data_IF_368713970737
#
_entry.id   IF_368713970737
#
_cell.length_a   1.000
_cell.length_b   1.000
_cell.length_c   1.000
_cell.angle_alpha   90.00
_cell.angle_beta   90.00
_cell.angle_gamma   90.00
#
_symmetry.space_group_name_H-M   'P 1'
#
loop_
_entity.id
_entity.type
_entity.pdbx_description
1 polymer ?
#
# COMPACT_ATOMS: atom_id res chain seq x y z
N UNK A 1 -58.10 29.09 36.74
CA UNK A 1 -59.13 29.42 35.54
C UNK A 1 -58.83 28.08 34.57
N UNK A 2 -59.63 28.01 33.30
CA UNK A 2 -60.15 26.78 32.67
C UNK A 2 -58.78 26.09 32.49
N UNK A 3 -58.60 24.53 32.36
CA UNK A 3 -59.66 23.49 31.89
C UNK A 3 -60.18 23.78 30.77
N UNK A 4 -59.36 22.03 29.52
CA UNK A 4 -59.97 21.87 28.56
C UNK A 4 -58.88 20.38 28.28
N UNK A 5 -59.41 19.13 28.67
CA UNK A 5 -60.69 18.31 27.95
C UNK A 5 -59.97 18.69 26.23
N UNK A 6 -60.20 17.61 25.44
CA UNK A 6 -59.79 16.03 25.39
C UNK A 6 -59.17 15.49 24.22
N UNK A 7 -58.86 14.19 23.91
CA UNK A 7 -60.01 13.02 23.79
C UNK A 7 -59.11 11.85 24.01
N UNK A 8 -59.27 10.83 22.84
CA UNK A 8 -59.34 9.27 23.00
C UNK A 8 -59.43 8.76 21.22
N UNK A 9 -58.24 7.90 21.23
CA UNK A 9 -58.75 6.76 20.26
C UNK A 9 -57.07 5.59 20.08
N UNK A 10 -56.85 4.28 20.35
CA UNK A 10 -57.42 3.37 20.06
C UNK A 10 -57.55 2.96 18.73
N UNK A 11 -56.42 1.87 18.29
CA UNK A 11 -56.60 0.89 17.81
C UNK A 11 -54.78 0.14 17.27
N UNK A 12 -55.03 -1.32 17.38
CA UNK A 12 -53.94 -2.37 17.37
C UNK A 12 -54.87 -3.24 16.62
N UNK A 13 -53.43 -4.28 16.17
CA UNK A 13 -53.46 -4.82 14.73
C UNK A 13 -54.21 -5.68 14.33
N UNK A 14 -54.15 -6.17 13.49
CA UNK A 14 -54.00 -7.82 12.27
C UNK A 14 -52.97 -8.03 11.90
N UNK A 15 -52.28 -9.00 11.59
CA UNK A 15 -52.58 -10.28 11.78
C UNK A 15 -52.78 -11.03 10.88
N UNK A 16 -52.05 -12.39 10.70
CA UNK A 16 -52.00 -13.34 9.63
C UNK A 16 -51.50 -13.45 7.91
N UNK A 17 -50.57 -14.21 6.74
CA UNK A 17 -49.96 -15.58 7.57
C UNK A 17 -49.72 -16.52 6.45
N UNK A 18 -48.74 -17.12 6.17
CA UNK A 18 -48.81 -18.18 4.98
C UNK A 18 -47.12 -17.93 4.52
N UNK A 19 -46.02 -18.77 4.80
CA UNK A 19 -45.71 -19.94 4.79
C UNK A 19 -45.25 -20.72 3.16
N UNK A 20 -44.43 -21.15 3.01
CA UNK A 20 -43.45 -22.36 1.99
C UNK A 20 -42.34 -22.39 2.43
N UNK A 21 -41.41 -23.05 3.12
CA UNK A 21 -41.34 -24.16 2.57
C UNK A 21 -40.62 -24.47 1.74
N UNK A 22 -39.33 -24.72 1.32
CA UNK A 22 -38.65 -26.22 0.54
C UNK A 22 -37.72 -26.25 1.29
N UNK A 23 -37.33 -27.83 1.14
CA UNK A 23 -35.88 -28.42 1.64
C UNK A 23 -35.52 -29.94 0.57
N UNK A 24 -34.55 -29.66 0.03
CA UNK A 24 -33.61 -30.90 -0.37
C UNK A 24 -32.69 -30.28 -1.16
N UNK A 25 -31.26 -31.17 -1.30
CA UNK A 25 -30.72 -32.15 -1.00
C UNK A 25 -29.33 -32.05 -0.27
N UNK A 26 -28.64 -32.97 -0.39
CA UNK A 26 -27.55 -33.29 -0.25
C UNK A 26 -26.70 -34.40 -0.93
N UNK A 27 -25.44 -33.92 -1.73
CA UNK A 27 -24.59 -34.77 -2.37
C UNK A 27 -22.99 -34.22 -2.64
N UNK A 28 -22.18 -34.66 -1.56
CA UNK A 28 -21.02 -35.09 -1.72
C UNK A 28 -20.14 -35.76 -2.39
N UNK A 29 -18.76 -35.04 -2.47
CA UNK A 29 -17.61 -36.12 -2.94
C UNK A 29 -16.31 -36.15 -2.78
N UNK A 30 -15.17 -36.76 -1.99
CA UNK A 30 -14.39 -36.98 -1.69
C UNK A 30 -12.73 -36.35 -2.24
N UNK A 31 -12.09 -35.73 -1.89
CA UNK A 31 -10.56 -36.30 -1.43
C UNK A 31 -9.69 -36.32 -3.08
N UNK A 32 -8.58 -35.62 -2.79
CA UNK A 32 -7.15 -36.31 -3.14
C UNK A 32 -5.92 -35.16 -2.47
N UNK A 33 -5.16 -36.37 -2.03
CA UNK A 33 -4.01 -35.72 -1.35
C UNK A 33 -2.69 -36.40 -2.28
N UNK A 34 -1.90 -35.51 -2.71
CA UNK A 34 -0.48 -36.00 -3.02
C UNK A 34 0.59 -34.68 -2.57
N UNK A 35 1.56 -35.97 -1.91
CA UNK A 35 2.71 -35.29 -1.41
C UNK A 35 3.98 -35.62 -2.94
N UNK A 36 5.09 -34.55 -2.59
CA UNK A 36 6.48 -35.17 -3.30
C UNK A 36 7.64 -34.37 -2.71
N UNK A 37 8.58 -34.34 -3.20
CA UNK A 37 10.38 -34.68 -2.90
C UNK A 37 11.39 -34.17 -3.81
N UNK A 38 12.18 -34.45 -3.03
CA UNK A 38 13.17 -33.89 -2.08
C UNK A 38 14.77 -33.44 -2.41
N UNK A 39 15.32 -32.76 -1.73
CA UNK A 39 17.01 -33.03 -2.14
C UNK A 39 17.33 -31.74 -3.02
N UNK A 40 18.68 -30.93 -3.17
CA UNK A 40 19.73 -31.04 -2.16
C UNK A 40 20.98 -29.85 -3.01
N UNK A 41 22.31 -29.99 -2.25
CA UNK A 41 23.56 -29.40 -3.17
C UNK A 41 24.08 -28.48 -2.90
N UNK A 42 24.80 -27.74 -1.85
CA UNK A 42 26.42 -27.58 -1.69
C UNK A 42 26.97 -26.23 -2.77
N UNK A 43 27.90 -25.57 -2.29
CA UNK A 43 29.00 -24.86 -2.60
C UNK A 43 29.62 -25.14 -3.31
N UNK A 44 31.08 -24.65 -3.86
CA UNK A 44 31.21 -23.17 -3.94
C UNK A 44 31.82 -22.44 -4.98
N UNK A 45 32.75 -21.18 -4.98
CA UNK A 45 34.41 -21.20 -5.29
C UNK A 45 34.94 -19.58 -5.27
N UNK A 46 36.11 -19.47 -4.88
CA UNK A 46 37.26 -18.13 -4.07
C UNK A 46 37.03 -17.93 -5.21
N UNK A 47 37.84 -16.28 -4.88
CA UNK A 47 38.90 -15.42 -5.62
C UNK A 47 38.76 -14.34 -5.99
N UNK A 48 39.59 -13.20 -6.01
CA UNK A 48 40.76 -12.54 -5.48
C UNK A 48 41.42 -11.34 -5.07
N UNK A 49 41.96 -10.34 -4.74
CA UNK A 49 42.93 -9.46 -4.70
C UNK A 49 42.12 -8.17 -5.67
N UNK A 50 42.75 -6.92 -5.81
CA UNK A 50 43.84 -6.00 -4.62
C UNK A 50 44.02 -4.70 -4.83
N UNK A 51 44.59 -4.26 -4.09
CA UNK A 51 44.52 -2.74 -3.65
C UNK A 51 44.97 -1.46 -5.04
N UNK A 52 44.60 -0.03 -4.76
CA UNK A 52 45.63 0.89 -5.48
C UNK A 52 46.79 1.10 -4.90
N UNK A 53 47.13 1.64 -5.58
CA UNK A 53 48.10 2.64 -4.98
C UNK A 53 47.46 4.08 -5.65
N UNK A 54 48.44 5.31 -5.34
CA UNK A 54 48.50 6.76 -4.90
C UNK A 54 48.88 8.14 -5.20
N UNK A 55 48.58 9.24 -4.98
CA UNK A 55 49.84 10.56 -5.18
C UNK A 55 49.76 11.14 -6.66
N UNK A 56 49.18 12.04 -6.95
CA UNK A 56 50.31 13.22 -7.46
C UNK A 56 49.79 14.53 -7.17
N UNK A 57 50.06 15.35 -6.18
CA UNK A 57 49.91 17.29 -5.59
C UNK A 57 50.87 17.88 -6.22
N UNK A 58 50.83 19.16 -7.16
CA UNK A 58 51.78 20.54 -7.29
C UNK A 58 50.91 21.70 -7.82
N UNK A 59 51.46 22.68 -6.84
CA UNK A 59 51.08 23.71 -6.78
C UNK A 59 52.06 24.25 -8.15
N UNK A 60 50.76 25.20 -9.01
CA UNK A 60 50.91 26.65 -8.99
C UNK A 60 52.13 27.73 -9.49
N UNK A 61 51.96 28.26 -10.50
CA UNK A 61 53.02 29.20 -11.13
C UNK A 61 52.25 30.15 -11.59
N UNK A 62 52.12 31.69 -11.24
CA UNK A 62 51.75 32.85 -11.63
C UNK A 62 52.69 34.14 -12.15
N UNK A 63 52.07 34.69 -13.42
CA UNK A 63 53.02 35.96 -13.24
C UNK A 63 52.13 36.94 -14.00
N UNK A 64 52.17 38.41 -13.41
CA UNK A 64 51.11 39.28 -13.72
C UNK A 64 52.26 40.69 -14.80
N UNK A 65 51.78 41.52 -15.46
CA UNK A 65 52.26 42.73 -15.54
C UNK A 65 51.50 43.02 -16.13
N UNK A 66 51.01 44.47 -16.37
CA UNK A 66 50.40 45.48 -16.59
C UNK A 66 50.84 46.77 -17.35
N UNK A 67 50.06 47.62 -18.18
CA UNK A 67 49.79 48.94 -18.72
C UNK A 67 48.73 49.12 -19.70
N UNK A 68 48.19 50.13 -19.22
CA UNK A 68 48.11 51.38 -19.34
C UNK A 68 48.16 51.83 -20.84
N UNK A 69 47.91 52.97 -21.27
CA UNK A 69 46.39 53.90 -21.35
C UNK A 69 46.08 54.69 -22.51
N UNK A 70 44.72 55.09 -22.63
CA UNK A 70 44.45 56.38 -22.92
C UNK A 70 43.66 56.73 -24.47
N UNK A 71 42.78 57.20 -24.77
CA UNK A 71 41.75 58.14 -25.61
C UNK A 71 42.64 58.17 -26.73
N UNK A 72 41.44 58.20 -28.13
CA UNK A 72 40.90 59.42 -28.23
C UNK A 72 39.50 59.06 -29.04
N UNK A 73 38.54 60.01 -29.31
CA UNK A 73 37.30 59.85 -30.09
C UNK A 73 37.50 60.73 -31.38
N UNK A 74 36.53 60.38 -32.33
CA UNK A 74 36.23 60.77 -33.74
C UNK A 74 35.27 60.30 -34.76
N UNK A 75 34.64 60.86 -35.44
CA UNK A 75 33.46 60.51 -35.88
C UNK A 75 32.90 59.62 -37.30
N UNK A 76 31.92 59.08 -37.38
CA UNK A 76 30.81 58.56 -38.40
C UNK A 76 31.40 58.41 -39.80
N UNK A 77 31.14 57.60 -39.92
CA UNK A 77 30.37 57.31 -41.26
C UNK A 77 29.13 55.27 -41.20
N UNK A 78 27.77 55.58 -42.14
CA UNK A 78 27.14 54.66 -41.66
C UNK A 78 27.24 53.75 -43.15
N UNK A 79 26.48 52.93 -42.91
CA UNK A 79 26.27 51.45 -43.99
C UNK A 79 27.70 50.62 -44.30
N UNK A 80 27.87 49.35 -43.87
CA UNK A 80 26.94 48.23 -44.71
C UNK A 80 27.29 46.99 -44.50
N UNK A 81 26.29 45.85 -44.42
CA UNK A 81 26.40 44.34 -44.23
C UNK A 81 27.00 43.76 -43.15
N UNK A 82 26.05 43.58 -42.36
CA UNK A 82 25.72 42.23 -41.49
C UNK A 82 26.09 40.74 -41.81
N UNK A 83 27.37 40.29 -41.92
CA UNK A 83 28.38 39.35 -42.54
C UNK A 83 27.39 37.75 -41.49
N UNK A 84 26.94 36.73 -41.62
CA UNK A 84 26.01 36.26 -40.92
C UNK A 84 27.28 35.12 -40.23
N UNK A 85 27.09 35.09 -39.05
CA UNK A 85 28.40 34.48 -37.65
C UNK A 85 28.31 32.83 -38.06
N UNK A 86 29.13 32.55 -38.43
CA UNK A 86 29.21 30.74 -38.68
C UNK A 86 28.42 29.77 -37.51
N UNK A 87 27.84 29.10 -38.33
CA UNK A 87 26.59 28.17 -37.47
C UNK A 87 26.76 27.41 -36.74
N UNK A 88 28.54 26.44 -36.42
CA UNK A 88 29.30 25.90 -35.42
C UNK A 88 28.96 26.36 -33.87
N UNK A 89 28.78 27.55 -33.75
CA UNK A 89 28.81 28.23 -32.11
C UNK A 89 27.59 28.13 -31.62
N UNK A 90 26.49 28.09 -32.32
CA UNK A 90 24.90 27.99 -31.96
C UNK A 90 24.41 26.35 -31.53
N UNK A 91 24.96 25.12 -32.64
CA UNK A 91 24.85 24.04 -32.08
C UNK A 91 25.17 24.05 -31.27
N UNK A 92 27.18 24.25 -30.70
CA UNK A 92 27.32 23.79 -29.34
C UNK A 92 26.75 24.16 -28.06
N UNK A 93 26.12 25.35 -28.81
CA UNK A 93 25.13 26.21 -27.00
C UNK A 93 23.96 25.57 -27.13
N UNK A 94 23.36 24.52 -28.42
CA UNK A 94 22.08 24.28 -28.44
C UNK A 94 22.00 22.86 -27.70
N UNK A 95 23.41 21.90 -28.01
CA UNK A 95 23.94 21.12 -26.94
C UNK A 95 23.86 20.55 -26.09
N UNK A 96 24.93 21.94 -25.28
CA UNK A 96 24.89 22.45 -23.82
C UNK A 96 23.65 22.54 -23.34
N UNK A 97 22.64 23.83 -23.71
CA UNK A 97 21.30 23.27 -22.93
C UNK A 97 19.87 22.02 -23.25
N UNK A 98 20.47 21.36 -24.18
CA UNK A 98 19.51 19.98 -24.29
C UNK A 98 20.37 18.60 -23.28
N UNK A 99 22.22 18.74 -23.23
CA UNK A 99 22.34 18.34 -21.65
C UNK A 99 21.84 18.95 -20.30
N UNK A 100 21.78 19.89 -19.99
CA UNK A 100 21.37 20.58 -19.19
C UNK A 100 19.90 20.15 -18.78
N UNK A 101 19.04 20.36 -19.81
CA UNK A 101 17.54 20.07 -19.56
C UNK A 101 17.47 18.21 -19.50
N UNK A 102 18.19 17.79 -20.09
CA UNK A 102 18.39 15.74 -19.64
C UNK A 102 18.46 15.83 -18.15
N UNK A 103 19.93 16.33 -17.76
CA UNK A 103 20.41 16.18 -16.31
C UNK A 103 19.52 16.59 -15.21
N UNK A 104 19.01 17.95 -15.58
CA UNK A 104 17.68 18.09 -14.50
C UNK A 104 16.65 17.17 -14.71
N UNK A 105 16.45 16.11 -15.47
CA UNK A 105 15.56 15.71 -15.86
C UNK A 105 15.70 14.23 -14.81
N UNK A 106 17.22 13.56 -15.31
CA UNK A 106 17.78 12.80 -14.18
C UNK A 106 17.38 12.75 -12.99
N UNK A 107 17.98 14.34 -12.37
CA UNK A 107 18.10 14.27 -11.08
C UNK A 107 16.32 14.00 -10.19
N UNK A 108 15.79 15.36 -11.34
CA UNK A 108 14.01 15.00 -10.85
C UNK A 108 13.81 13.39 -10.90
N UNK A 109 14.07 12.88 -11.19
CA UNK A 109 13.57 11.58 -11.78
C UNK A 109 13.73 10.74 -10.40
N UNK A 110 15.09 10.72 -10.10
CA UNK A 110 15.57 9.87 -8.68
C UNK A 110 14.60 10.26 -7.44
N UNK A 111 14.69 12.09 -7.25
CA UNK A 111 13.50 12.47 -6.54
C UNK A 111 12.42 12.01 -6.52
N UNK A 112 11.88 11.86 -7.89
CA UNK A 112 10.78 10.61 -7.79
C UNK A 112 10.32 10.05 -7.91
N UNK A 113 11.35 9.14 -7.91
CA UNK A 113 11.44 7.58 -7.51
C UNK A 113 11.41 7.23 -5.90
N UNK A 114 12.20 7.92 -5.59
CA UNK A 114 12.36 8.11 -3.85
C UNK A 114 10.88 8.66 -3.50
N UNK A 115 10.26 9.37 -4.12
CA UNK A 115 8.75 9.67 -3.18
C UNK A 115 7.92 8.93 -3.85
N UNK A 116 7.61 8.03 -4.70
CA UNK A 116 6.90 6.54 -5.23
C UNK A 116 7.27 5.93 -3.93
N UNK A 117 8.60 5.58 -3.65
CA UNK A 117 9.18 4.29 -2.31
C UNK A 117 8.34 4.88 -1.32
N UNK A 118 8.52 6.22 -0.74
CA UNK A 118 8.00 7.08 0.23
C UNK A 118 6.69 7.00 0.24
N UNK A 119 6.13 6.61 -0.40
CA UNK A 119 4.40 6.16 -0.23
C UNK A 119 3.98 5.17 -0.67
N UNK A 120 4.91 4.23 -1.69
CA UNK A 120 3.97 2.90 -1.47
C UNK A 120 4.64 2.02 0.18
N UNK A 121 5.44 2.12 0.24
CA UNK A 121 5.63 1.44 1.88
C UNK A 121 5.21 1.75 3.17
N UNK A 122 4.25 3.03 2.84
CA UNK A 122 3.55 3.53 4.21
C UNK A 122 2.14 2.54 3.46
N UNK A 123 1.64 2.64 2.34
CA UNK A 123 0.59 2.20 2.23
C UNK A 123 0.93 0.73 3.05
N UNK A 124 1.76 -0.24 2.44
CA UNK A 124 1.80 -1.38 2.79
C UNK A 124 1.93 -1.56 4.41
N UNK A 125 2.19 -0.54 5.40
CA UNK A 125 2.45 -0.60 6.86
C UNK A 125 0.67 -0.48 6.97
N UNK A 126 -0.04 0.60 6.77
CA UNK A 126 -1.29 0.44 6.44
C UNK A 126 -1.93 -0.30 6.71
N UNK A 127 -1.99 -1.10 5.38
CA UNK A 127 -2.60 -2.22 5.33
C UNK A 127 -2.65 -3.33 6.11
N UNK A 128 -1.52 -3.87 6.83
CA UNK A 128 -0.88 -4.32 7.81
C UNK A 128 -1.25 -3.71 8.86
N UNK A 129 -1.86 -3.08 9.32
CA UNK A 129 -2.14 -2.30 10.52
C UNK A 129 -3.73 -2.41 10.50
N UNK A 130 -4.39 -2.31 9.46
CA UNK A 130 -6.08 -2.51 9.15
C UNK A 130 -6.09 -4.36 9.61
N UNK A 131 -5.35 -4.80 8.78
CA UNK A 131 -5.32 -6.34 9.03
C UNK A 131 -5.13 -6.88 10.27
N UNK A 132 -4.26 -6.02 10.89
CA UNK A 132 -4.10 -6.88 12.47
C UNK A 132 -5.11 -6.57 13.43
N UNK A 133 -5.29 -4.95 13.15
CA UNK A 133 -7.36 -4.69 13.74
C UNK A 133 -8.12 -5.22 13.59
N UNK A 134 -8.41 -6.13 12.17
CA UNK A 134 -9.33 -6.76 12.28
C UNK A 134 -9.19 -8.04 12.65
N UNK A 135 -7.96 -8.84 12.46
CA UNK A 135 -7.52 -10.25 13.77
C UNK A 135 -8.06 -9.41 15.23
N UNK A 136 -7.81 -8.48 15.62
CA UNK A 136 -8.14 -8.61 17.11
C UNK A 136 -9.21 -7.92 16.97
N UNK A 137 -10.37 -7.20 16.28
CA UNK A 137 -11.54 -7.53 16.54
C UNK A 137 -12.57 -8.73 16.33
N UNK A 138 -12.31 -9.65 15.24
CA UNK A 138 -12.53 -10.97 15.58
C UNK A 138 -11.77 -11.87 16.40
N UNK A 139 -11.22 -11.68 17.08
CA UNK A 139 -10.54 -12.63 18.53
C UNK A 139 -11.80 -12.04 19.66
N UNK A 140 -11.57 -10.47 19.60
CA UNK A 140 -12.81 -10.28 20.85
C UNK A 140 -14.50 -10.37 20.34
N UNK A 141 -14.53 -10.94 19.22
CA UNK A 141 -16.02 -11.09 19.11
C UNK A 141 -16.26 -12.41 19.67
N UNK A 142 -15.03 -13.64 19.12
CA UNK A 142 -14.71 -15.05 19.80
C UNK A 142 -15.11 -14.94 21.55
N UNK A 143 -13.67 -14.34 21.95
CA UNK A 143 -14.05 -14.00 23.21
C UNK A 143 -15.48 -13.43 23.75
N UNK A 144 -15.98 -12.71 23.49
CA UNK A 144 -17.96 -12.27 23.84
C UNK A 144 -18.74 -13.63 23.62
N UNK A 145 -18.07 -14.45 22.22
CA UNK A 145 -19.31 -15.21 22.05
C UNK A 145 -18.88 -16.75 23.30
N UNK A 146 -17.90 -17.16 23.70
CA UNK A 146 -17.24 -17.78 24.68
C UNK A 146 -18.33 -17.12 25.96
N UNK A 147 -18.19 -16.00 26.31
CA UNK A 147 -19.11 -15.61 27.24
C UNK A 147 -20.09 -15.79 27.19
N UNK A 148 -21.19 -15.57 26.12
CA UNK A 148 -22.52 -15.94 26.29
C UNK A 148 -22.41 -16.80 25.87
N UNK A 149 -21.94 -17.91 25.77
CA UNK A 149 -22.14 -19.24 25.67
C UNK A 149 -21.60 -19.72 27.03
N UNK A 150 -20.82 -19.53 28.17
CA UNK A 150 -20.51 -19.87 29.94
C UNK A 150 -21.83 -19.57 30.39
N UNK A 151 -22.34 -18.42 30.06
CA UNK A 151 -23.76 -17.70 30.45
C UNK A 151 -24.57 -18.93 30.07
N UNK A 152 -25.06 -19.12 29.14
CA UNK A 152 -26.10 -20.36 28.93
C UNK A 152 -25.78 -21.63 29.07
N UNK A 153 -24.29 -21.58 29.71
CA UNK A 153 -23.90 -22.61 30.49
C UNK A 153 -24.20 -23.05 31.59
N UNK A 154 -24.32 -21.82 32.40
CA UNK A 154 -24.46 -21.70 33.72
C UNK A 154 -26.25 -21.61 33.87
N UNK A 155 -26.88 -21.49 33.33
CA UNK A 155 -28.60 -20.93 33.03
C UNK A 155 -28.90 -22.36 33.03
N UNK A 156 -28.01 -23.23 32.12
CA UNK A 156 -28.77 -24.56 32.34
C UNK A 156 -28.00 -25.75 33.54
N UNK A 157 -26.90 -25.30 34.03
CA UNK A 157 -26.69 -25.56 35.24
C UNK A 157 -27.80 -25.36 36.07
N UNK A 158 -28.30 -24.10 36.48
CA UNK A 158 -29.36 -23.57 37.83
C UNK A 158 -30.89 -24.40 37.17
N UNK A 159 -30.90 -24.82 35.59
CA UNK A 159 -32.40 -25.21 35.15
C UNK A 159 -32.10 -26.63 35.98
N UNK A 160 -31.41 -27.55 35.84
CA UNK A 160 -30.64 -28.97 36.37
C UNK A 160 -31.21 -28.92 37.51
N UNK A 161 -30.64 -27.84 38.56
CA UNK A 161 -30.68 -28.04 39.86
C UNK A 161 -32.10 -27.80 40.33
N UNK A 162 -33.19 -27.19 39.51
CA UNK A 162 -34.36 -26.43 39.80
C UNK A 162 -35.04 -27.65 39.81
N UNK A 163 -34.94 -28.57 38.42
CA UNK A 163 -35.47 -29.68 37.93
C UNK A 163 -35.23 -30.93 39.15
N UNK A 164 -34.01 -30.84 39.62
CA UNK A 164 -34.01 -31.99 40.95
C UNK A 164 -34.52 -31.40 42.10
N UNK A 165 -34.57 -30.50 41.66
CA UNK A 165 -35.65 -30.21 43.73
C UNK A 165 -37.18 -30.15 43.64
N UNK A 166 -37.48 -30.70 42.30
CA UNK A 166 -38.88 -30.23 42.05
C UNK A 166 -39.03 -31.85 41.87
N UNK A 167 -38.31 -32.60 41.59
CA UNK A 167 -37.95 -34.41 41.49
C UNK A 167 -38.10 -34.73 42.84
N UNK A 168 -37.28 -34.14 43.97
CA UNK A 168 -37.21 -34.45 45.71
C UNK A 168 -38.68 -34.24 46.07
N UNK A 169 -39.80 -32.78 45.73
CA UNK A 169 -40.40 -32.47 46.29
C UNK A 169 -42.17 -33.44 45.61
N UNK A 170 -42.13 -33.90 44.41
CA UNK A 170 -42.30 -34.83 44.19
C UNK A 170 -42.46 -36.29 44.34
N UNK A 171 -41.17 -36.81 44.65
CA UNK A 171 -40.70 -38.04 44.85
C UNK A 171 -41.48 -38.10 46.32
N UNK A 172 -41.20 -37.18 47.12
CA UNK A 172 -41.85 -36.81 48.74
C UNK A 172 -43.27 -36.92 48.70
N UNK A 173 -44.13 -36.35 48.11
CA UNK A 173 -45.47 -36.57 47.51
C UNK A 173 -45.92 -37.51 47.25
N UNK A 174 -45.38 -38.13 46.31
CA UNK A 174 -46.04 -39.40 46.17
C UNK A 174 -45.69 -40.64 47.00
N UNK A 175 -44.90 -40.37 47.89
CA UNK A 175 -44.97 -41.66 49.11
C UNK A 175 -45.97 -41.61 50.09
N UNK A 176 -46.16 -40.89 50.36
CA UNK A 176 -47.60 -40.27 50.89
C UNK A 176 -48.92 -40.32 50.40
N UNK A 177 -48.81 -40.71 49.07
CA UNK A 177 -50.49 -40.25 48.18
C UNK A 177 -51.04 -41.60 48.10
N UNK A 178 -52.44 -42.15 48.15
CA UNK A 178 -53.02 -43.26 48.40
C UNK A 178 -53.77 -43.33 47.10
N UNK A 179 -53.68 -42.58 46.23
CA UNK A 179 -54.93 -42.51 45.23
C UNK A 179 -53.98 -43.08 43.73
N UNK A 180 -54.17 -44.36 42.90
CA UNK A 180 -53.76 -44.40 42.04
C UNK A 180 -53.66 -43.48 41.03
N UNK A 181 -54.76 -42.80 40.93
CA UNK A 181 -54.40 -41.89 39.88
C UNK A 181 -53.57 -40.58 39.95
N UNK A 182 -53.48 -40.57 41.06
CA UNK A 182 -52.58 -39.19 42.26
C UNK A 182 -51.07 -39.49 41.87
N UNK A 183 -50.70 -40.83 41.94
CA UNK A 183 -49.50 -41.37 41.90
C UNK A 183 -48.77 -41.71 40.64
N UNK A 184 -49.89 -41.96 39.76
CA UNK A 184 -49.32 -41.83 38.35
C UNK A 184 -49.13 -40.27 37.43
N UNK A 185 -49.67 -39.90 38.30
CA UNK A 185 -49.66 -38.14 37.71
C UNK A 185 -48.09 -38.08 37.91
N UNK A 186 -48.00 -37.98 39.38
CA UNK A 186 -46.73 -37.85 40.09
C UNK A 186 -45.55 -38.75 39.49
N UNK A 187 -45.62 -39.67 38.87
CA UNK A 187 -44.96 -40.22 38.00
C UNK A 187 -44.55 -39.75 37.02
N UNK A 188 -45.26 -39.08 36.14
CA UNK A 188 -44.99 -38.29 34.92
C UNK A 188 -44.83 -37.47 34.84
N UNK A 189 -44.56 -36.82 35.97
CA UNK A 189 -43.83 -35.40 36.69
C UNK A 189 -42.68 -35.89 37.26
N UNK A 190 -42.27 -36.79 37.11
CA UNK A 190 -40.72 -37.34 37.78
C UNK A 190 -40.31 -37.31 36.53
N UNK A 191 -40.90 -38.14 35.84
CA UNK A 191 -40.11 -38.01 34.23
C UNK A 191 -40.39 -37.53 33.54
N UNK A 192 -40.89 -36.05 33.51
CA UNK A 192 -40.90 -35.42 32.97
C UNK A 192 -39.59 -34.13 33.41
N UNK A 193 -39.30 -34.14 34.69
CA UNK A 193 -38.12 -33.47 34.99
C UNK A 193 -36.77 -34.38 34.99
N UNK A 194 -37.05 -35.06 34.95
CA UNK A 194 -35.89 -36.33 34.48
C UNK A 194 -35.18 -35.73 32.76
N UNK A 195 -36.24 -35.90 31.87
CA UNK A 195 -36.55 -35.94 30.44
C UNK A 195 -35.68 -34.13 30.60
N UNK A 196 -36.06 -33.49 31.45
CA UNK A 196 -35.37 -32.12 30.89
C UNK A 196 -33.69 -32.11 31.76
N UNK A 197 -33.69 -32.89 32.56
CA UNK A 197 -32.38 -32.60 33.11
C UNK A 197 -31.28 -33.40 32.07
N UNK A 198 -31.94 -34.44 31.45
CA UNK A 198 -31.19 -34.70 30.27
C UNK A 198 -30.86 -34.20 29.05
N UNK A 199 -32.03 -33.30 29.08
CA UNK A 199 -31.81 -32.28 27.29
C UNK A 199 -31.20 -31.37 27.95
N UNK A 200 -31.31 -30.21 28.83
CA UNK A 200 -30.11 -29.66 29.71
C UNK A 200 -28.84 -30.31 29.67
N UNK A 201 -28.43 -31.79 30.15
CA UNK A 201 -26.68 -32.06 30.08
C UNK A 201 -26.88 -32.32 28.30
N UNK A 202 -27.58 -32.48 27.49
CA UNK A 202 -26.84 -32.82 26.36
C UNK A 202 -26.84 -31.73 25.39
N UNK A 203 -27.79 -30.20 25.98
CA UNK A 203 -27.66 -28.75 25.44
C UNK A 203 -25.80 -28.37 26.27
N UNK A 204 -25.93 -28.88 27.56
CA UNK A 204 -24.51 -28.32 28.28
C UNK A 204 -23.19 -28.86 27.20
N UNK A 205 -23.36 -30.07 26.51
CA UNK A 205 -22.39 -30.76 26.11
C UNK A 205 -21.72 -30.09 24.35
N UNK A 206 -23.19 -29.57 24.09
CA UNK A 206 -23.47 -29.19 22.79
C UNK A 206 -22.80 -27.84 22.62
N UNK A 207 -22.92 -27.17 24.08
CA UNK A 207 -22.54 -25.63 24.60
C UNK A 207 -20.92 -25.89 24.35
N UNK A 208 -20.04 -26.83 25.25
CA UNK A 208 -18.97 -27.07 25.88
C UNK A 208 -17.99 -27.41 24.26
N UNK A 209 -18.66 -28.25 23.38
CA UNK A 209 -17.70 -28.27 22.27
C UNK A 209 -17.72 -26.90 21.63
N UNK A 210 -18.94 -26.31 21.68
CA UNK A 210 -18.79 -24.85 21.01
C UNK A 210 -17.85 -24.11 21.40
N UNK A 211 -17.57 -24.18 22.79
CA UNK A 211 -16.18 -23.08 23.92
C UNK A 211 -15.35 -23.42 22.95
N UNK A 212 -15.26 -25.28 22.82
CA UNK A 212 -13.74 -26.01 22.30
C UNK A 212 -13.52 -25.66 20.95
N UNK A 213 -14.35 -25.27 20.22
CA UNK A 213 -13.80 -25.30 18.80
C UNK A 213 -13.78 -23.38 18.98
N UNK A 214 -14.38 -22.55 19.44
CA UNK A 214 -13.78 -21.02 19.31
C UNK A 214 -12.43 -21.03 20.33
N UNK A 215 -12.26 -21.54 20.79
CA UNK A 215 -10.31 -21.41 22.16
C UNK A 215 -9.63 -21.71 21.01
N UNK A 216 -10.13 -22.63 20.26
CA UNK A 216 -8.94 -23.12 19.01
C UNK A 216 -8.57 -22.40 18.04
N UNK A 217 -9.82 -21.39 18.19
CA UNK A 217 -9.86 -20.17 16.42
C UNK A 217 -9.06 -19.10 17.30
N UNK A 218 -9.38 -19.09 18.41
CA UNK A 218 -8.68 -17.68 19.18
C UNK A 218 -7.08 -18.49 19.30
N UNK A 219 -6.82 -19.43 19.23
CA UNK A 219 -5.58 -20.05 19.52
C UNK A 219 -4.30 -19.83 18.04
N UNK A 220 -5.32 -20.43 17.20
CA UNK A 220 -4.83 -20.01 15.88
C UNK A 220 -4.69 -19.15 15.65
N UNK A 221 -5.90 -17.80 15.66
CA UNK A 221 -6.04 -16.13 15.20
C UNK A 221 -4.61 -15.80 16.08
N UNK A 222 -4.39 -15.81 17.46
CA UNK A 222 -3.33 -15.41 18.17
C UNK A 222 -2.08 -15.76 17.05
N UNK A 223 -1.56 -17.03 17.09
CA UNK A 223 -0.60 -17.39 16.34
C UNK A 223 -0.33 -16.51 15.15
N UNK A 224 -1.01 -16.21 14.28
CA UNK A 224 -1.28 -15.30 13.07
C UNK A 224 -0.83 -14.29 13.24
N UNK A 225 -1.45 -13.82 14.35
CA UNK A 225 -1.50 -12.27 14.61
C UNK A 225 -0.31 -11.88 15.04
N UNK A 226 0.56 -12.46 16.23
CA UNK A 226 1.95 -12.79 16.61
C UNK A 226 2.66 -12.42 15.28
N UNK A 227 2.84 -13.65 14.42
CA UNK A 227 3.55 -13.20 12.99
C UNK A 227 3.06 -11.98 12.01
N UNK A 228 2.01 -11.36 11.84
CA UNK A 228 1.68 -9.97 11.47
C UNK A 228 2.42 -8.87 12.41
N UNK A 229 2.60 -8.99 13.89
CA UNK A 229 2.81 -8.17 14.26
C UNK A 229 4.68 -8.07 14.42
N UNK A 230 5.32 -9.32 14.23
CA UNK A 230 6.68 -9.45 14.03
C UNK A 230 7.26 -8.53 12.52
N UNK A 231 6.27 -9.20 11.51
CA UNK A 231 6.38 -8.56 10.24
C UNK A 231 6.05 -7.05 10.10
N UNK A 232 5.25 -7.08 10.75
CA UNK A 232 4.53 -5.23 11.09
C UNK A 232 5.93 -4.31 11.76
N UNK A 233 6.58 -5.09 12.76
CA UNK A 233 8.19 -4.24 13.57
C UNK A 233 9.09 -4.32 12.81
N UNK A 234 8.92 -5.21 11.48
CA UNK A 234 10.18 -5.32 10.36
C UNK A 234 9.71 -4.62 9.49
N UNK A 235 8.65 -4.27 8.73
CA UNK A 235 8.31 -3.52 7.77
C UNK A 235 8.59 -2.23 8.10
N UNK A 236 8.40 -1.56 9.56
CA UNK A 236 7.86 -0.26 10.16
C UNK A 236 9.80 0.01 10.10
N UNK A 237 10.56 -0.70 10.96
CA UNK A 237 12.20 -0.40 10.59
C UNK A 237 12.60 -0.13 9.68
N UNK A 238 12.43 -1.23 8.66
CA UNK A 238 12.66 -1.56 7.03
C UNK A 238 12.43 0.86 6.53
N UNK A 239 11.25 0.95 6.93
CA UNK A 239 10.71 2.10 6.13
C UNK A 239 11.36 3.33 7.04
N UNK A 240 11.43 3.33 7.97
CA UNK A 240 12.67 4.28 8.93
C UNK A 240 13.65 4.34 8.62
N UNK A 241 14.62 3.01 8.36
CA UNK A 241 15.88 3.30 7.71
C UNK A 241 15.73 3.59 6.33
N UNK A 242 14.87 3.37 5.67
CA UNK A 242 14.45 3.76 4.14
C UNK A 242 14.20 5.62 4.18
N UNK A 243 13.51 5.97 4.60
CA UNK A 243 13.11 7.31 5.15
C UNK A 243 14.21 8.26 5.85
N UNK A 244 15.07 7.54 6.70
CA UNK A 244 16.23 8.62 6.83
C UNK A 244 17.41 8.51 5.61
N UNK A 245 17.57 7.38 5.01
CA UNK A 245 18.75 7.32 3.79
C UNK A 245 18.36 8.32 2.78
N UNK A 246 16.87 7.68 2.40
CA UNK A 246 16.24 8.57 1.15
C UNK A 246 15.90 10.31 1.35
N UNK A 247 15.57 10.69 2.84
CA UNK A 247 15.24 12.44 2.63
C UNK A 247 17.28 12.72 2.64
N UNK A 248 18.03 12.07 3.39
CA UNK A 248 19.63 12.73 3.04
C UNK A 248 19.57 12.74 1.23
N UNK A 249 19.13 11.92 1.22
CA UNK A 249 19.77 11.64 -0.65
C UNK A 249 18.43 12.46 -1.25
N UNK A 250 17.27 12.68 -1.12
CA UNK A 250 16.16 14.02 -1.76
C UNK A 250 16.81 15.30 -1.39
N UNK A 251 17.61 15.48 0.06
CA UNK A 251 18.06 16.82 -0.14
C UNK A 251 19.30 17.06 -0.71
N UNK A 252 20.07 16.55 -0.76
CA UNK A 252 21.64 16.52 -1.96
C UNK A 252 20.95 16.07 -3.71
N UNK A 253 19.93 16.10 -3.96
CA UNK A 253 19.14 15.91 -5.68
C UNK A 253 18.53 17.25 -5.35
N UNK A 254 18.04 17.74 -4.79
CA UNK A 254 17.36 18.78 -4.72
C UNK A 254 17.92 20.12 -4.75
N UNK A 255 19.18 20.09 -3.81
CA UNK A 255 20.58 21.19 -4.34
C UNK A 255 21.03 21.09 -5.45
N UNK A 256 21.07 19.72 -5.92
CA UNK A 256 21.76 19.84 -7.40
C UNK A 256 20.52 19.59 -8.20
N UNK A 257 19.59 20.00 -8.08
CA UNK A 257 18.76 20.18 -8.99
C UNK A 257 18.47 21.40 -9.27
N UNK A 258 18.53 22.28 -8.42
CA UNK A 258 18.45 23.88 -8.01
C UNK A 258 19.76 24.44 -8.88
N UNK A 259 20.52 24.07 -8.72
CA UNK A 259 22.37 24.00 -9.29
C UNK A 259 21.88 23.55 -11.03
N UNK A 260 21.06 23.05 -11.39
CA UNK A 260 20.93 22.62 -12.60
C UNK A 260 19.93 23.36 -13.17
N UNK A 261 19.20 24.32 -12.56
CA UNK A 261 18.09 24.41 -12.88
C UNK A 261 18.55 26.25 -12.78
N UNK A 262 19.36 27.04 -12.45
CA UNK A 262 20.23 28.00 -12.77
C UNK A 262 20.80 28.16 -13.45
N UNK A 263 21.51 27.51 -14.56
CA UNK A 263 21.75 27.23 -15.35
C UNK A 263 21.25 26.91 -17.06
N UNK A 264 20.48 26.55 -16.46
CA UNK A 264 18.82 26.55 -17.60
C UNK A 264 18.15 28.31 -18.27
N UNK A 265 18.10 28.46 -19.75
CA UNK A 265 17.30 29.81 -19.75
C UNK A 265 15.96 29.55 -19.49
N UNK A 266 15.45 30.57 -18.55
CA UNK A 266 13.84 31.22 -18.22
C UNK A 266 12.91 30.20 -19.07
N UNK A 267 13.26 30.52 -20.32
CA UNK A 267 11.79 30.31 -21.43
C UNK A 267 11.86 28.90 -21.49
N UNK A 268 12.92 27.70 -21.75
CA UNK A 268 13.09 26.49 -21.29
C UNK A 268 12.62 26.03 -20.19
N UNK A 269 13.16 26.68 -18.83
CA UNK A 269 12.34 26.20 -17.91
C UNK A 269 10.97 26.19 -17.78
N UNK A 270 10.20 27.16 -18.44
CA UNK A 270 8.61 27.37 -18.08
C UNK A 270 8.06 26.51 -18.83
N UNK A 271 8.53 25.88 -19.95
CA UNK A 271 8.25 24.69 -20.70
C UNK A 271 8.42 23.40 -20.05
N UNK A 272 9.51 23.07 -19.64
CA UNK A 272 10.13 21.79 -18.61
C UNK A 272 8.82 21.66 -17.89
N UNK A 273 8.83 22.60 -16.57
CA UNK A 273 7.75 22.92 -15.78
C UNK A 273 6.42 22.29 -16.17
N UNK A 274 5.86 23.27 -16.85
CA UNK A 274 4.83 22.95 -17.59
C UNK A 274 4.11 21.60 -18.44
N UNK A 275 5.36 20.96 -18.93
CA UNK A 275 4.90 19.48 -19.15
C UNK A 275 4.91 18.46 -18.32
N UNK A 276 5.87 18.41 -17.33
CA UNK A 276 5.99 17.79 -16.07
C UNK A 276 4.77 17.97 -15.00
N UNK A 277 4.28 19.22 -15.07
CA UNK A 277 2.56 19.12 -14.39
C UNK A 277 1.95 18.53 -14.93
N UNK A 278 1.74 18.21 -16.47
CA UNK A 278 0.82 18.19 -16.91
C UNK A 278 0.67 16.11 -17.65
N UNK A 279 2.01 15.91 -17.55
CA UNK A 279 2.35 14.48 -17.52
C UNK A 279 2.01 13.57 -15.96
N UNK A 280 1.12 12.49 -15.83
CA UNK A 280 1.43 11.61 -14.76
C UNK A 280 2.70 10.99 -14.45
N UNK A 281 3.55 10.88 -15.21
CA UNK A 281 5.18 10.63 -14.51
C UNK A 281 6.11 11.50 -15.04
N UNK A 282 5.62 12.95 -14.30
CA UNK A 282 6.84 13.81 -14.61
C UNK A 282 8.26 13.74 -15.64
N UNK A 283 8.11 13.30 -16.65
CA UNK A 283 9.18 13.15 -17.98
C UNK A 283 8.50 14.30 -18.90
N UNK A 284 9.65 15.05 -18.61
CA UNK A 284 9.38 16.19 -19.63
C UNK A 284 10.30 16.28 -20.79
N UNK A 285 11.97 15.89 -20.64
CA UNK A 285 12.50 15.49 -21.20
C UNK A 285 12.54 14.25 -21.48
N UNK A 286 12.49 13.60 -23.02
CA UNK A 286 12.88 11.76 -22.90
C UNK A 286 13.98 11.88 -24.16
N UNK A 287 14.33 10.39 -24.46
CA UNK A 287 14.96 10.23 -25.25
C UNK A 287 14.23 8.99 -26.79
N UNK A 288 14.96 9.50 -27.56
CA UNK A 288 14.13 8.21 -28.41
C UNK A 288 14.29 6.78 -28.53
N UNK A 289 13.57 6.03 -28.25
CA UNK A 289 13.69 4.52 -28.06
C UNK A 289 13.18 4.05 -29.53
N UNK A 290 13.79 3.22 -30.10
CA UNK A 290 13.14 2.31 -31.56
C UNK A 290 12.29 2.88 -32.22
N UNK A 291 13.01 4.55 -32.49
CA UNK A 291 12.47 5.06 -33.19
C UNK A 291 11.34 6.16 -32.69
N UNK A 292 10.84 6.04 -31.81
CA UNK A 292 9.51 6.32 -30.83
C UNK A 292 10.01 7.28 -29.76
N UNK A 293 9.23 7.91 -29.44
CA UNK A 293 9.38 8.77 -28.01
C UNK A 293 9.17 7.97 -26.91
N UNK A 294 10.23 8.25 -26.15
CA UNK A 294 10.40 7.28 -24.71
C UNK A 294 8.95 7.39 -23.82
N UNK A 295 8.51 8.61 -24.21
CA UNK A 295 7.72 9.11 -23.22
C UNK A 295 5.71 8.53 -23.40
N UNK A 296 5.87 8.37 -25.11
CA UNK A 296 3.93 7.99 -25.09
C UNK A 296 4.49 7.13 -26.09
N UNK A 297 4.99 6.45 -26.42
CA UNK A 297 5.96 5.56 -27.86
C UNK A 297 5.16 5.62 -28.85
N UNK A 298 4.85 7.14 -29.28
CA UNK A 298 4.51 7.49 -30.62
C UNK A 298 5.66 7.26 -31.32
N UNK A 299 5.49 6.93 -33.24
CA UNK A 299 6.75 6.68 -34.05
C UNK A 299 7.06 7.95 -34.37
N UNK A 300 7.67 8.59 -34.10
CA UNK A 300 8.78 9.92 -35.09
C UNK A 300 9.13 9.66 -36.19
N UNK A 301 8.65 10.56 -37.03
CA UNK A 301 8.94 10.91 -38.71
C UNK A 301 10.49 10.57 -38.87
N UNK A 302 11.35 10.40 -39.79
CA UNK A 302 12.81 10.21 -39.88
C UNK A 302 13.63 11.68 -39.99
N UNK A 303 12.83 12.24 -40.79
CA UNK A 303 13.24 13.42 -40.77
C UNK A 303 13.16 14.28 -39.76
N UNK A 304 12.26 14.02 -38.31
CA UNK A 304 12.31 15.15 -36.95
C UNK A 304 13.58 14.04 -36.34
N UNK A 305 13.47 12.47 -36.80
CA UNK A 305 15.20 11.76 -36.08
C UNK A 305 16.10 12.22 -36.33
N UNK A 306 16.31 12.75 -37.94
CA UNK A 306 17.44 13.83 -37.80
C UNK A 306 17.82 14.62 -37.63
N UNK A 307 16.92 15.67 -37.64
CA UNK A 307 16.72 16.90 -37.29
C UNK A 307 17.31 16.92 -35.25
N UNK A 308 17.28 15.62 -34.69
CA UNK A 308 17.21 15.52 -33.15
C UNK A 308 18.67 15.64 -33.00
N UNK A 309 19.07 14.26 -34.28
CA UNK A 309 20.35 14.12 -34.04
C UNK A 309 21.51 15.44 -34.08
N UNK A 310 21.02 16.22 -35.42
CA UNK A 310 21.86 16.93 -35.78
C UNK A 310 21.85 18.37 -34.85
N UNK A 311 20.84 18.41 -33.68
CA UNK A 311 20.99 19.41 -32.39
C UNK A 311 20.53 20.48 -32.92
N UNK A 312 20.18 20.90 -33.60
CA UNK A 312 20.00 22.26 -34.87
C UNK A 312 19.27 23.08 -33.78
N UNK A 313 18.06 22.57 -33.29
CA UNK A 313 16.80 23.09 -32.76
C UNK A 313 16.77 22.30 -31.78
N UNK A 314 15.87 22.90 -30.14
CA UNK A 314 15.13 22.11 -29.66
C UNK A 314 13.85 21.58 -29.97
N UNK A 315 13.65 19.91 -30.02
CA UNK A 315 12.49 19.76 -30.85
C UNK A 315 11.46 19.30 -29.54
N UNK A 316 10.42 19.05 -30.23
CA UNK A 316 9.44 18.35 -28.95
C UNK A 316 8.61 17.49 -30.15
N UNK A 317 7.92 16.26 -28.99
CA UNK A 317 7.29 15.17 -29.63
C UNK A 317 5.28 15.68 -30.33
N UNK A 318 4.97 15.96 -31.04
CA UNK A 318 3.92 16.49 -31.72
C UNK A 318 2.63 15.93 -30.83
N UNK A 319 3.14 14.32 -30.37
CA UNK A 319 1.54 13.53 -29.82
C UNK A 319 1.46 14.17 -28.25
N UNK A 320 2.37 14.58 -27.20
CA UNK A 320 2.98 14.47 -26.03
C UNK A 320 3.58 15.46 -25.52
N UNK A 321 3.67 16.67 -26.04
CA UNK A 321 4.51 18.36 -25.78
C UNK A 321 5.82 18.05 -25.19
N UNK A 322 6.70 16.59 -25.14
CA UNK A 322 7.79 15.85 -24.30
C UNK A 322 8.99 16.54 -25.20
N UNK A 323 10.24 17.53 -24.62
CA UNK A 323 11.34 17.73 -25.26
C UNK A 323 11.40 16.37 -25.77
N UNK A 324 12.69 16.62 -26.54
CA UNK A 324 13.04 14.92 -27.17
C UNK A 324 14.57 15.22 -27.48
N UNK A 325 15.47 14.36 -27.08
CA UNK A 325 17.04 14.00 -26.84
C UNK A 325 17.48 13.03 -27.89
N UNK A 326 18.32 12.80 -28.39
CA UNK A 326 19.21 12.19 -29.11
C UNK A 326 20.02 10.98 -27.96
N UNK A 327 20.22 10.00 -28.48
CA UNK A 327 20.77 8.71 -27.70
C UNK A 327 22.40 9.38 -26.87
N UNK A 328 23.13 10.15 -28.20
CA UNK A 328 24.25 10.86 -27.77
C UNK A 328 24.51 11.58 -26.45
N UNK A 329 23.32 12.53 -26.29
CA UNK A 329 23.02 13.06 -25.21
C UNK A 329 22.79 12.44 -23.82
N UNK A 330 21.97 11.32 -24.29
CA UNK A 330 21.49 10.19 -22.96
C UNK A 330 23.10 9.73 -22.24
N UNK A 331 23.50 9.48 -23.53
CA UNK A 331 25.05 8.92 -22.99
C UNK A 331 25.95 9.29 -22.44
N UNK A 332 25.91 11.12 -22.69
CA UNK A 332 27.21 11.61 -22.42
C UNK A 332 26.49 12.18 -20.77
N UNK A 333 25.50 12.34 -20.72
CA UNK A 333 24.67 12.50 -19.28
C UNK A 333 25.02 11.37 -17.94
N UNK A 334 24.51 10.12 -18.95
CA UNK A 334 24.47 8.61 -18.16
C UNK A 334 26.10 8.36 -17.66
N UNK A 335 27.34 9.13 -18.71
CA UNK A 335 28.46 8.99 -18.62
C UNK A 335 29.22 10.14 -17.16
N UNK A 336 28.44 10.75 -16.92
CA UNK A 336 28.77 12.12 -16.24
C UNK A 336 27.78 12.40 -14.52
N UNK A 337 27.71 10.82 -14.70
CA UNK A 337 26.89 10.87 -13.07
C UNK A 337 27.78 9.64 -12.47
#
# INVERSE_FOLDING_TARGET
MAVSKSKTEKETPSKKSVVKKDVKEQKTTKAAVKKEKTQKEDEPVKKAKTSTPKKADTKKETKVEDKKTATKAEKVQEDTKIAPAPEGDLEKSIKQKLIALYSLQVIDTQIDKIRVIRGELPLEVQDLEDDIEGLKTRMENFKNEIATFEKTKTEYQHDIAQSKELIKKYSEQQKNVRNNREYESLAKEIEYQDLEIQLRNKRIKEVDVSIDTKSKQIEELKNTLEFKETNLKEKKGELDEIIIETQKEEEILLKKSKEAQKIIEERYMSAYNRIRKSVRNGLAVVKIERQSCGGCFSSIPPQSQLEIKMHKKVLVCEYCGRILVDDTISKIVESNQ
#
